data_IF_331902755056
#
_entry.id   IF_331902755056
#
_cell.length_a   1.000
_cell.length_b   1.000
_cell.length_c   1.000
_cell.angle_alpha   90.00
_cell.angle_beta   90.00
_cell.angle_gamma   90.00
#
_symmetry.space_group_name_H-M   'P 1'
#
loop_
_entity.id
_entity.type
_entity.pdbx_description
1 polymer ?
#
# COMPACT_ATOMS: atom_id res chain seq x y z
N UNK A 1 18.32 10.24 -22.19
CA UNK A 1 16.88 10.49 -21.60
C UNK A 1 16.98 8.74 -21.16
N UNK A 2 17.52 8.96 -19.99
CA UNK A 2 17.18 7.56 -18.98
C UNK A 2 15.75 8.33 -18.41
N UNK A 3 14.54 8.70 -18.71
CA UNK A 3 13.55 8.49 -18.47
C UNK A 3 12.92 7.36 -17.65
N UNK A 4 13.62 7.00 -16.02
CA UNK A 4 13.51 5.48 -15.93
C UNK A 4 12.13 5.72 -15.52
N UNK A 5 10.59 5.07 -16.36
CA UNK A 5 9.74 4.85 -16.68
C UNK A 5 9.03 4.05 -15.34
N UNK A 6 9.60 4.16 -14.29
CA UNK A 6 8.97 3.10 -13.62
C UNK A 6 7.72 4.37 -12.54
N UNK A 7 6.55 3.87 -12.93
CA UNK A 7 5.52 4.92 -11.99
C UNK A 7 5.70 4.91 -10.75
N UNK A 8 5.45 6.13 -10.54
CA UNK A 8 5.29 7.07 -9.00
C UNK A 8 4.82 6.00 -7.68
N UNK A 9 5.11 6.13 -6.83
CA UNK A 9 4.98 5.04 -5.43
C UNK A 9 3.63 5.45 -4.80
N UNK A 10 2.74 4.45 -5.25
CA UNK A 10 1.53 5.62 -4.52
C UNK A 10 1.76 5.48 -2.92
N UNK A 11 1.37 6.75 -2.49
CA UNK A 11 1.12 7.43 -0.95
C UNK A 11 -0.48 7.32 -0.51
N UNK A 12 -0.79 5.70 0.21
CA UNK A 12 -1.68 5.87 1.11
C UNK A 12 -1.78 6.83 2.03
N UNK A 13 -2.98 7.28 2.45
CA UNK A 13 -3.17 7.93 3.27
C UNK A 13 -2.75 7.73 4.92
N UNK A 14 -1.31 7.83 5.19
CA UNK A 14 -0.65 7.11 6.20
C UNK A 14 -1.32 7.63 7.56
N UNK A 15 -1.42 8.92 7.49
CA UNK A 15 -1.83 9.90 8.77
C UNK A 15 -3.11 9.72 9.07
N UNK A 16 -4.19 9.00 8.47
CA UNK A 16 -5.17 8.76 8.76
C UNK A 16 -5.54 7.79 9.18
N UNK A 17 -4.52 6.52 8.50
CA UNK A 17 -4.85 5.21 8.74
C UNK A 17 -4.28 5.29 10.36
N UNK A 18 -3.26 5.69 10.76
CA UNK A 18 -2.55 5.62 11.95
C UNK A 18 -3.43 6.10 12.85
N UNK A 19 -4.12 7.27 12.38
CA UNK A 19 -5.21 8.04 13.31
C UNK A 19 -6.13 7.28 13.51
N UNK A 20 -6.75 6.09 12.28
CA UNK A 20 -8.10 5.74 12.32
C UNK A 20 -7.42 4.40 13.38
N UNK A 21 -6.46 3.69 13.21
CA UNK A 21 -5.82 2.46 14.01
C UNK A 21 -5.86 2.69 15.63
N UNK A 22 -5.50 4.12 15.72
CA UNK A 22 -5.57 4.71 17.38
C UNK A 22 -4.87 3.75 18.50
N UNK A 23 -4.98 3.27 19.41
CA UNK A 23 -4.20 2.19 20.37
C UNK A 23 -3.58 0.79 20.10
N UNK A 24 -4.61 0.35 18.49
CA UNK A 24 -4.75 -0.83 18.02
C UNK A 24 -3.07 -1.19 17.20
N UNK A 25 -1.84 -1.79 17.98
CA UNK A 25 -0.69 -1.89 18.03
C UNK A 25 -0.79 -3.04 16.60
N UNK A 26 -1.69 -4.05 16.36
CA UNK A 26 -1.82 -4.77 15.33
C UNK A 26 -2.14 -3.96 14.14
N UNK A 27 -3.17 -2.86 14.22
CA UNK A 27 -3.36 -2.00 12.76
C UNK A 27 -2.48 -1.21 12.58
N UNK A 28 -1.59 -0.38 13.45
CA UNK A 28 -0.48 0.59 13.39
C UNK A 28 0.63 -0.30 13.04
N UNK A 29 1.04 -1.54 13.35
CA UNK A 29 2.48 -2.44 12.87
C UNK A 29 1.80 -2.41 11.08
N UNK A 30 0.46 -2.84 10.86
CA UNK A 30 0.24 -3.68 9.89
C UNK A 30 0.24 -2.32 9.11
N UNK A 31 -0.03 -0.87 9.03
CA UNK A 31 -0.06 -0.03 8.45
C UNK A 31 1.55 0.27 8.02
N UNK A 32 2.44 0.46 8.90
CA UNK A 32 3.89 0.66 8.98
C UNK A 32 4.18 -1.08 8.16
N UNK A 33 4.05 -1.85 8.04
CA UNK A 33 4.40 -3.18 7.19
C UNK A 33 4.35 -2.48 5.88
N UNK A 34 2.92 -2.22 5.34
CA UNK A 34 2.73 -1.58 4.15
C UNK A 34 3.47 -0.66 3.51
N UNK A 35 3.74 0.93 4.90
CA UNK A 35 4.48 1.67 4.34
C UNK A 35 6.43 0.79 4.08
N UNK A 36 6.57 0.56 5.01
CA UNK A 36 8.07 -0.27 4.60
C UNK A 36 7.83 -1.15 3.35
N UNK A 37 7.08 -1.90 2.68
CA UNK A 37 7.01 -2.59 1.74
C UNK A 37 6.96 -1.64 0.18
N UNK A 38 5.98 -0.51 0.03
CA UNK A 38 5.91 0.41 -0.70
C UNK A 38 7.29 1.30 -0.86
N UNK A 39 8.40 1.30 -0.04
CA UNK A 39 9.19 2.07 -0.07
C UNK A 39 10.33 1.03 0.23
N UNK A 40 10.17 0.20 -0.04
CA UNK A 40 11.39 -0.84 -0.35
C UNK A 40 12.41 -0.52 -1.83
N UNK A 41 13.20 -1.19 -1.85
CA UNK A 41 13.87 -0.65 -3.19
C UNK A 41 13.37 -1.53 -4.22
N UNK A 42 13.12 -2.83 -4.15
CA UNK A 42 12.16 -4.10 -4.74
C UNK A 42 10.99 -4.34 -3.85
N UNK A 43 10.07 -3.24 -4.20
CA UNK A 43 8.18 -3.58 -3.42
C UNK A 43 7.85 -4.99 -4.21
N UNK A 44 6.92 -5.80 -3.54
CA UNK A 44 6.80 -7.34 -3.97
C UNK A 44 5.17 -6.91 -3.84
N UNK A 45 4.12 -6.97 -5.18
CA UNK A 45 2.94 -6.71 -5.35
C UNK A 45 2.22 -7.81 -4.69
N UNK A 46 2.80 -8.99 -3.98
CA UNK A 46 2.03 -9.80 -3.46
C UNK A 46 1.95 -9.60 -2.31
N UNK A 47 3.35 -9.16 -1.58
CA UNK A 47 3.65 -8.60 -0.14
C UNK A 47 2.22 -7.54 0.01
N UNK A 48 2.77 -6.15 -0.55
CA UNK A 48 1.36 -5.27 -0.80
C UNK A 48 -0.25 -5.56 -0.54
N UNK A 49 -0.21 -6.55 -1.74
CA UNK A 49 -1.66 -7.01 -1.50
C UNK A 49 -1.98 -7.71 -0.10
N UNK A 50 -1.11 -8.63 0.63
CA UNK A 50 -1.06 -8.91 1.65
C UNK A 50 -1.54 -8.12 3.02
N UNK A 51 -0.83 -7.15 3.12
CA UNK A 51 -0.74 -6.07 4.33
C UNK A 51 -2.02 -5.33 3.68
N UNK A 52 -2.83 -5.10 2.68
CA UNK A 52 -3.75 -4.27 2.20
C UNK A 52 -5.22 -4.92 3.14
N UNK A 53 -4.85 -6.47 2.31
CA UNK A 53 -6.02 -7.62 2.59
C UNK A 53 -5.91 -7.75 4.36
N UNK A 54 -5.15 -7.03 4.63
CA UNK A 54 -4.72 -7.33 6.40
C UNK A 54 -5.73 -6.03 7.17
N UNK A 55 -5.37 -5.36 6.40
CA UNK A 55 -5.79 -3.62 6.57
C UNK A 55 -7.60 -3.47 6.78
N UNK A 56 -7.55 -4.12 5.22
CA UNK A 56 -9.22 -4.21 4.88
C UNK A 56 -9.79 -5.12 5.72
N UNK A 57 -9.30 -5.99 6.77
CA UNK A 57 -9.83 -6.71 7.85
C UNK A 57 -10.61 -5.90 8.98
N UNK A 58 -10.20 -4.61 8.95
CA UNK A 58 -9.67 -3.94 10.16
C UNK A 58 -11.09 -2.88 9.67
N UNK A 59 -12.49 -3.07 10.47
CA UNK A 59 -13.22 -1.90 10.35
C UNK A 59 -13.11 -0.71 9.90
N UNK A 60 -12.72 -0.02 10.54
CA UNK A 60 -12.07 0.98 10.84
C UNK A 60 -11.18 1.66 9.34
N UNK A 61 -10.27 0.86 9.14
CA UNK A 61 -9.60 1.04 7.77
C UNK A 61 -9.59 0.69 6.69
N UNK A 62 -11.09 -0.30 6.79
CA UNK A 62 -11.44 -0.50 5.27
C UNK A 62 -11.63 0.41 3.86
N UNK A 63 -12.79 0.82 4.49
CA UNK A 63 -13.09 1.98 3.49
C UNK A 63 -11.59 2.93 2.94
N UNK A 64 -10.93 3.46 3.90
CA UNK A 64 -9.61 4.18 3.41
C UNK A 64 -8.76 2.95 2.76
N UNK A 65 -8.79 2.56 3.10
CA UNK A 65 -7.55 1.14 2.56
C UNK A 65 -8.20 0.76 1.03
N UNK A 66 -9.57 0.78 0.92
CA UNK A 66 -10.61 -0.02 -0.30
C UNK A 66 -10.07 1.19 -1.00
N UNK A 67 -10.70 2.65 -1.12
CA UNK A 67 -10.52 3.60 -1.86
C UNK A 67 -9.00 3.37 -2.41
N UNK A 68 -8.21 3.52 -1.56
CA UNK A 68 -6.89 3.51 -2.04
C UNK A 68 -6.13 2.32 -2.90
N UNK A 69 -6.95 1.30 -2.59
CA UNK A 69 -6.34 0.13 -3.39
C UNK A 69 -7.29 0.47 -4.19
N UNK A 70 -8.25 0.41 -5.01
CA UNK A 70 -9.08 0.54 -5.73
C UNK A 70 -8.57 2.18 -7.07
N UNK A 71 -7.99 3.19 -5.92
CA UNK A 71 -7.17 3.89 -7.23
C UNK A 71 -6.51 3.76 -8.03
N UNK A 72 -7.15 4.36 -9.29
CA UNK A 72 -5.84 3.47 -10.62
C UNK A 72 -4.54 3.98 -10.70
N UNK A 73 -4.09 4.88 -10.23
CA UNK A 73 -2.72 5.27 -9.77
C UNK A 73 -2.18 3.81 -9.08
N UNK A 74 -2.75 3.77 -7.93
CA UNK A 74 -2.03 2.53 -7.77
C UNK A 74 -2.48 1.03 -8.04
N UNK A 75 -3.52 1.13 -8.80
CA UNK A 75 -3.56 -0.16 -9.68
C UNK A 75 -2.70 -0.05 -11.25
N UNK A 76 -2.64 1.19 -11.22
CA UNK A 76 -0.95 0.96 -12.74
C UNK A 76 -0.13 1.23 -11.92
N UNK A 77 0.98 0.68 -10.98
CA UNK A 77 1.68 1.14 -10.16
C UNK A 77 1.90 -0.41 -10.24
N UNK A 78 0.76 -1.49 -9.15
CA UNK A 78 0.65 -2.43 -8.87
C UNK A 78 1.28 -3.44 -10.58
N UNK A 79 0.46 -2.87 -11.27
CA UNK A 79 0.48 -3.64 -12.48
C UNK A 79 2.08 -3.51 -13.12
N UNK A 80 2.23 -2.26 -13.13
CA UNK A 80 3.92 -2.52 -13.96
C UNK A 80 4.63 -2.95 -13.11
N UNK A 81 4.85 -3.21 -11.18
CA UNK A 81 5.28 -4.49 -10.79
C UNK A 81 5.43 -5.48 -11.22
N UNK A 82 3.90 -6.03 -11.37
CA UNK A 82 3.81 -7.43 -12.23
C UNK A 82 4.64 -7.73 -13.59
N UNK A 83 4.24 -6.63 -14.36
CA UNK A 83 5.19 -6.53 -15.15
C UNK A 83 6.40 -6.51 -16.07
N UNK A 84 6.91 -5.95 -14.88
CA UNK A 84 8.82 -5.83 -15.05
C UNK A 84 9.07 -6.74 -14.38
N UNK A 85 8.23 -8.14 -13.93
CA UNK A 85 8.88 -9.57 -13.73
C UNK A 85 9.31 -9.61 -12.39
N UNK A 86 9.70 -8.35 -11.19
CA UNK A 86 10.09 -8.86 -10.29
C UNK A 86 8.73 -10.10 -9.33
#
# INVERSE_FOLDING_TARGET
MNDSGRPDVPHPPYEELRAAAGDDAAATQSVDALQAELHSGEPDPAAVQQHTSRLRSIPVLEARIANWWDDPDTQRWIKALTDAGL
#
